data_IF_387348991353
#
_entry.id   IF_387348991353
#
_cell.length_a   1.000
_cell.length_b   1.000
_cell.length_c   1.000
_cell.angle_alpha   90.00
_cell.angle_beta   90.00
_cell.angle_gamma   90.00
#
_symmetry.space_group_name_H-M   'P 1'
#
loop_
_entity.id
_entity.type
_entity.pdbx_description
1 polymer ?
#
# COMPACT_ATOMS: atom_id res chain seq x y z
N UNK A 1 29.60 55.21 65.87
CA UNK A 1 29.07 56.10 65.01
C UNK A 1 28.68 55.73 63.46
N UNK A 2 28.18 54.85 62.90
CA UNK A 2 28.48 54.00 61.54
C UNK A 2 27.57 54.91 60.89
N UNK A 3 27.95 55.53 59.92
CA UNK A 3 27.08 55.59 58.79
C UNK A 3 26.81 54.52 57.51
N UNK A 4 25.12 54.86 57.15
CA UNK A 4 24.18 53.81 56.02
C UNK A 4 25.10 53.90 54.88
N UNK A 5 25.82 53.11 53.49
CA UNK A 5 25.65 52.66 52.52
C UNK A 5 24.44 53.27 51.99
N UNK A 6 24.27 54.45 50.53
CA UNK A 6 23.46 54.13 50.46
C UNK A 6 23.05 53.22 49.33
N UNK A 7 21.74 52.57 48.81
CA UNK A 7 20.91 51.68 48.67
C UNK A 7 21.55 52.11 47.08
N UNK A 8 21.94 51.40 46.01
CA UNK A 8 21.79 51.67 44.54
C UNK A 8 20.05 51.19 44.32
N UNK A 9 19.31 52.20 43.66
CA UNK A 9 18.15 51.96 43.07
C UNK A 9 18.29 51.01 41.65
N UNK A 10 18.10 50.15 41.25
CA UNK A 10 17.82 49.21 40.20
C UNK A 10 17.08 50.10 39.20
N UNK A 11 18.06 50.87 37.82
CA UNK A 11 17.13 51.47 36.74
C UNK A 11 16.27 50.41 36.43
N UNK A 12 14.88 51.16 36.29
CA UNK A 12 13.28 51.07 35.94
C UNK A 12 13.76 50.52 34.41
N UNK A 13 12.83 49.62 33.73
CA UNK A 13 13.07 49.41 32.40
C UNK A 13 12.16 50.19 31.80
N UNK A 14 12.96 50.75 30.48
CA UNK A 14 12.07 51.86 29.64
C UNK A 14 10.76 51.39 29.05
N UNK A 15 9.86 52.17 28.82
CA UNK A 15 8.47 52.13 28.57
C UNK A 15 8.56 51.41 26.78
N UNK A 16 7.97 50.66 26.88
CA UNK A 16 8.03 50.18 25.30
C UNK A 16 7.46 51.41 24.05
N UNK A 17 8.38 51.38 22.85
CA UNK A 17 8.22 52.29 22.00
C UNK A 17 7.19 52.31 21.18
N UNK A 18 6.13 53.48 20.95
CA UNK A 18 5.26 53.54 20.34
C UNK A 18 5.31 52.84 18.83
N UNK A 19 5.41 51.86 18.17
CA UNK A 19 5.30 51.50 16.84
C UNK A 19 5.82 50.16 16.42
N UNK A 20 6.13 49.46 17.54
CA UNK A 20 6.68 47.85 18.04
C UNK A 20 5.05 47.05 17.10
N UNK A 21 5.26 46.51 16.25
CA UNK A 21 4.30 45.28 15.24
C UNK A 21 3.84 44.45 16.82
N UNK A 22 2.84 44.30 17.25
CA UNK A 22 1.85 43.37 17.94
C UNK A 22 2.57 41.93 17.07
N UNK A 23 3.07 41.22 17.85
CA UNK A 23 3.15 40.09 17.58
C UNK A 23 1.51 39.12 17.42
N UNK A 24 1.37 38.59 16.37
CA UNK A 24 -0.12 37.99 16.19
C UNK A 24 -0.49 37.37 17.19
N UNK A 25 -1.62 37.82 18.18
CA UNK A 25 -2.52 36.80 19.29
C UNK A 25 -1.79 35.31 17.96
N UNK A 26 -1.41 34.71 18.83
CA UNK A 26 -1.81 33.01 18.58
C UNK A 26 -2.73 32.82 19.03
N UNK A 27 -4.02 32.43 18.01
CA UNK A 27 -5.13 31.42 17.76
C UNK A 27 -4.78 30.24 18.48
N UNK A 28 -5.09 30.29 19.92
CA UNK A 28 -5.09 29.00 20.87
C UNK A 28 -6.77 28.44 20.34
N UNK A 29 -6.44 27.80 19.55
CA UNK A 29 -7.55 26.73 19.35
C UNK A 29 -8.12 25.81 20.39
N UNK A 30 -9.54 26.18 20.34
CA UNK A 30 -9.72 24.96 21.93
C UNK A 30 -9.43 24.10 21.67
N UNK A 31 -8.25 23.43 23.09
CA UNK A 31 -8.17 21.77 22.79
C UNK A 31 -9.61 21.12 22.75
N UNK A 32 -9.98 20.41 22.26
CA UNK A 32 -10.73 19.48 21.98
C UNK A 32 -10.83 18.63 23.02
N UNK A 33 -11.70 18.29 24.25
CA UNK A 33 -11.73 17.54 25.08
C UNK A 33 -11.07 15.92 24.29
N UNK A 34 -10.10 15.56 25.11
CA UNK A 34 -9.60 14.27 24.27
C UNK A 34 -10.23 13.24 25.62
N UNK A 35 -10.87 13.03 26.09
CA UNK A 35 -12.66 12.33 26.40
C UNK A 35 -13.94 12.64 25.76
N UNK A 36 -14.41 11.91 24.79
CA UNK A 36 -16.15 11.89 24.86
C UNK A 36 -16.41 12.02 26.21
N UNK A 37 -17.64 12.33 26.13
CA UNK A 37 -18.81 12.15 27.05
C UNK A 37 -18.82 10.64 27.01
N UNK A 38 -18.77 9.64 28.68
CA UNK A 38 -18.66 8.81 28.47
C UNK A 38 -20.16 7.79 27.57
N UNK A 39 -21.27 8.24 27.75
CA UNK A 39 -22.64 8.37 26.64
C UNK A 39 -22.54 7.83 25.07
N UNK A 40 -21.69 9.22 24.93
CA UNK A 40 -21.30 9.69 23.37
C UNK A 40 -19.94 8.47 22.86
N UNK A 41 -19.33 8.08 23.55
CA UNK A 41 -18.39 7.17 23.61
C UNK A 41 -18.65 5.66 23.53
N UNK A 42 -19.90 5.42 24.49
CA UNK A 42 -20.90 4.41 24.43
C UNK A 42 -21.20 4.05 22.62
N UNK A 43 -22.03 4.80 22.32
CA UNK A 43 -22.92 5.29 21.36
C UNK A 43 -21.60 4.81 19.94
N UNK A 44 -20.75 5.55 19.66
CA UNK A 44 -19.95 5.70 18.49
C UNK A 44 -19.20 4.07 18.63
N UNK A 45 -18.57 3.94 19.74
CA UNK A 45 -18.15 2.37 20.25
C UNK A 45 -19.18 1.51 19.59
N UNK A 46 -20.46 1.58 19.82
CA UNK A 46 -21.31 0.44 19.06
C UNK A 46 -21.99 0.62 17.60
N UNK A 47 -21.29 2.18 17.06
CA UNK A 47 -22.00 2.28 15.68
C UNK A 47 -20.46 1.72 15.22
N UNK A 48 -18.90 1.28 15.52
CA UNK A 48 -18.19 1.50 15.08
C UNK A 48 -18.01 -0.36 15.28
N UNK A 49 -18.67 -1.12 16.35
CA UNK A 49 -18.53 -2.63 16.42
C UNK A 49 -19.32 -2.80 14.92
N UNK A 50 -20.52 -2.05 15.41
CA UNK A 50 -21.75 -2.77 14.03
C UNK A 50 -21.07 -2.57 12.56
N UNK A 51 -20.44 -1.83 12.21
CA UNK A 51 -19.91 -0.96 10.98
C UNK A 51 -18.43 -2.67 10.49
N UNK A 52 -17.95 -2.49 11.51
CA UNK A 52 -16.60 -3.66 11.60
C UNK A 52 -17.42 -4.91 11.19
N UNK A 53 -18.56 -5.24 12.14
CA UNK A 53 -19.13 -6.54 12.11
C UNK A 53 -19.36 -7.06 10.83
N UNK A 54 -20.63 -5.78 10.34
CA UNK A 54 -20.64 -5.61 8.50
C UNK A 54 -20.00 -6.06 7.67
N UNK A 55 -18.27 -4.74 7.73
CA UNK A 55 -17.53 -5.61 6.93
C UNK A 55 -16.59 -6.78 7.37
N UNK A 56 -16.90 -7.36 8.45
CA UNK A 56 -16.41 -8.45 8.57
C UNK A 56 -17.15 -9.79 8.04
N UNK A 57 -18.23 -9.45 7.54
CA UNK A 57 -19.44 -10.37 7.52
C UNK A 57 -19.28 -11.33 6.50
N UNK A 58 -18.73 -10.50 4.99
CA UNK A 58 -18.55 -11.68 4.11
C UNK A 58 -17.22 -12.31 4.14
N UNK A 59 -16.59 -11.97 4.95
CA UNK A 59 -15.18 -12.67 5.00
C UNK A 59 -15.08 -14.29 5.87
N UNK A 60 -16.59 -13.65 6.84
CA UNK A 60 -16.89 -14.69 8.12
C UNK A 60 -17.70 -15.42 7.00
N UNK A 61 -18.81 -15.23 6.38
CA UNK A 61 -19.40 -16.61 5.71
C UNK A 61 -18.28 -16.92 4.53
N UNK A 62 -17.97 -16.34 4.16
CA UNK A 62 -16.48 -17.07 3.00
C UNK A 62 -16.27 -18.56 4.18
N UNK A 63 -15.39 -18.38 4.92
CA UNK A 63 -14.53 -18.74 6.30
C UNK A 63 -15.60 -20.13 6.29
N UNK A 64 -17.08 -20.03 7.02
CA UNK A 64 -17.85 -20.93 7.70
C UNK A 64 -18.36 -21.43 5.48
N UNK A 65 -17.98 -21.26 4.59
CA UNK A 65 -18.86 -22.17 3.83
C UNK A 65 -17.43 -22.98 2.97
N UNK A 66 -16.34 -22.42 3.39
CA UNK A 66 -15.17 -23.32 3.17
C UNK A 66 -14.42 -24.81 4.02
N UNK A 67 -15.63 -25.03 4.86
CA UNK A 67 -15.80 -25.74 5.88
C UNK A 67 -16.55 -26.75 5.51
N UNK A 68 -17.80 -26.52 4.23
CA UNK A 68 -19.17 -26.58 4.42
C UNK A 68 -18.83 -28.18 3.82
N UNK A 69 -19.53 -29.38 4.55
CA UNK A 69 -19.77 -30.92 3.97
C UNK A 69 -20.50 -30.89 2.53
N UNK A 70 -21.09 -29.62 2.02
CA UNK A 70 -22.40 -30.21 0.97
C UNK A 70 -21.48 -30.13 -0.19
N UNK A 71 -22.14 -30.65 -1.17
CA UNK A 71 -21.53 -30.52 -2.71
C UNK A 71 -22.44 -29.25 -3.51
N UNK A 72 -23.21 -28.80 -2.76
CA UNK A 72 -24.11 -27.49 -3.38
C UNK A 72 -23.80 -26.22 -2.42
N UNK A 73 -23.78 -24.78 -2.72
CA UNK A 73 -23.88 -23.69 -1.84
C UNK A 73 -25.49 -23.59 -1.19
N UNK A 74 -25.15 -24.17 0.18
CA UNK A 74 -26.05 -23.77 1.43
C UNK A 74 -25.67 -23.24 2.45
N UNK A 75 -26.13 -21.84 2.82
CA UNK A 75 -26.25 -21.04 4.02
C UNK A 75 -27.34 -20.85 4.94
N UNK A 76 -26.74 -21.57 6.53
CA UNK A 76 -25.67 -22.28 6.90
C UNK A 76 -25.42 -23.64 6.23
N UNK A 77 -24.37 -24.32 6.27
CA UNK A 77 -23.90 -25.42 6.25
C UNK A 77 -24.57 -26.45 7.30
N UNK A 78 -25.11 -27.41 7.01
CA UNK A 78 -25.98 -28.53 7.63
C UNK A 78 -24.67 -29.10 8.62
N UNK A 79 -23.61 -29.59 7.32
CA UNK A 79 -22.51 -30.32 8.42
C UNK A 79 -21.12 -29.59 7.90
N UNK A 80 -20.30 -29.72 8.35
CA UNK A 80 -18.77 -29.53 8.16
C UNK A 80 -18.00 -30.56 8.07
N UNK A 81 -17.22 -30.22 6.74
CA UNK A 81 -15.81 -31.16 6.50
C UNK A 81 -14.75 -30.20 5.90
N UNK A 82 -13.39 -31.16 6.17
CA UNK A 82 -12.34 -30.60 5.47
C UNK A 82 -11.99 -31.26 4.16
N UNK A 83 -13.12 -31.68 3.85
CA UNK A 83 -13.02 -32.48 2.32
C UNK A 83 -12.82 -31.34 1.03
N UNK A 84 -13.05 -30.52 1.18
CA UNK A 84 -13.11 -29.46 -0.07
C UNK A 84 -11.12 -29.00 0.48
N UNK A 85 -10.98 -28.54 1.48
CA UNK A 85 -9.52 -28.15 1.85
C UNK A 85 -8.62 -29.57 1.20
N UNK A 86 -8.83 -30.68 1.72
CA UNK A 86 -7.74 -32.28 0.60
C UNK A 86 -8.20 -31.68 -0.83
N UNK A 87 -9.33 -31.62 -1.41
CA UNK A 87 -9.45 -31.72 -2.81
C UNK A 87 -8.44 -30.55 -2.92
N UNK A 88 -8.64 -29.32 -2.71
CA UNK A 88 -7.91 -28.73 -2.95
C UNK A 88 -6.36 -28.69 -3.40
N UNK A 89 -5.83 -29.30 -1.96
CA UNK A 89 -4.21 -29.71 -1.76
C UNK A 89 -4.01 -30.37 -2.55
N UNK A 90 -4.90 -31.60 -3.62
CA UNK A 90 -4.70 -32.81 -4.23
C UNK A 90 -5.10 -31.83 -5.76
N UNK A 91 -5.95 -31.25 -6.21
CA UNK A 91 -5.79 -30.15 -7.55
C UNK A 91 -4.31 -29.25 -7.14
N UNK A 92 -3.83 -28.82 -6.20
CA UNK A 92 -2.53 -28.16 -6.16
C UNK A 92 -1.32 -28.91 -6.34
N UNK A 93 -1.24 -30.25 -5.85
CA UNK A 93 0.00 -31.03 -5.45
C UNK A 93 -0.02 -31.80 -6.74
N UNK A 94 -1.14 -32.32 -7.08
CA UNK A 94 -0.86 -33.21 -8.49
C UNK A 94 -2.03 -32.89 -9.84
N UNK A 95 -1.29 -31.69 -10.41
CA UNK A 95 -1.92 -31.37 -11.46
C UNK A 95 -1.95 -32.39 -12.50
N UNK A 96 -3.33 -32.92 -13.11
CA UNK A 96 -3.14 -33.43 -14.57
C UNK A 96 -2.78 -32.95 -14.97
N UNK A 97 -1.55 -33.75 -16.00
CA UNK A 97 -0.89 -33.37 -17.14
C UNK A 97 -1.54 -32.69 -18.04
N UNK A 98 -3.28 -32.59 -18.10
CA UNK A 98 -3.40 -31.58 -19.06
C UNK A 98 -4.46 -30.19 -18.36
N UNK A 99 -4.16 -30.47 -17.22
CA UNK A 99 -4.64 -29.14 -16.67
C UNK A 99 -3.77 -27.64 -16.77
N UNK A 100 -3.61 -27.30 -17.90
CA UNK A 100 -2.81 -26.15 -18.16
C UNK A 100 -3.48 -24.79 -17.45
N UNK A 101 -4.57 -25.21 -16.95
CA UNK A 101 -5.00 -24.01 -16.12
C UNK A 101 -5.58 -24.49 -14.66
N UNK A 102 -3.93 -25.32 -13.98
CA UNK A 102 -3.87 -25.42 -12.61
C UNK A 102 -3.78 -24.33 -11.57
N UNK A 103 -4.58 -24.67 -10.34
CA UNK A 103 -4.39 -23.40 -9.64
C UNK A 103 -2.91 -22.57 -9.33
N UNK A 104 -2.01 -24.14 -9.09
CA UNK A 104 -0.34 -24.05 -9.12
C UNK A 104 0.39 -23.27 -10.27
N UNK A 105 -0.13 -23.35 -11.51
CA UNK A 105 0.27 -22.46 -12.47
C UNK A 105 -0.26 -20.82 -12.57
N UNK A 106 -1.18 -20.93 -12.27
CA UNK A 106 -2.18 -19.32 -11.76
C UNK A 106 -1.34 -18.81 -10.58
N UNK A 107 -0.88 -19.12 -9.01
CA UNK A 107 -0.55 -18.86 -8.71
C UNK A 107 1.16 -18.93 -8.52
N UNK A 108 2.16 -19.37 -9.65
CA UNK A 108 3.23 -19.29 -9.90
C UNK A 108 3.15 -17.95 -10.70
N UNK A 109 2.49 -17.21 -11.73
CA UNK A 109 2.15 -16.40 -12.80
C UNK A 109 1.66 -15.31 -11.79
N UNK A 110 0.81 -15.52 -10.53
CA UNK A 110 0.22 -14.38 -9.89
C UNK A 110 1.85 -13.81 -9.19
N UNK A 111 2.76 -14.75 -8.55
CA UNK A 111 4.06 -14.10 -7.59
C UNK A 111 4.83 -13.69 -8.74
N UNK A 112 5.00 -14.32 -10.13
CA UNK A 112 6.42 -13.72 -10.97
C UNK A 112 5.77 -12.14 -11.03
N UNK A 113 4.51 -12.21 -11.82
CA UNK A 113 3.83 -10.93 -11.94
C UNK A 113 4.17 -9.77 -10.69
N UNK A 114 3.67 -10.52 -9.67
CA UNK A 114 3.73 -9.51 -8.40
C UNK A 114 5.13 -8.96 -8.07
N UNK A 115 6.18 -9.99 -8.46
CA UNK A 115 7.11 -9.65 -7.52
C UNK A 115 8.05 -8.61 -8.66
N UNK A 116 7.80 -9.16 -9.96
CA UNK A 116 8.65 -8.61 -11.03
C UNK A 116 7.86 -7.36 -10.92
N UNK A 117 6.57 -7.10 -10.69
CA UNK A 117 6.38 -5.31 -10.09
C UNK A 117 6.91 -4.48 -9.40
N UNK A 118 7.15 -5.26 -8.13
CA UNK A 118 7.40 -4.89 -7.09
C UNK A 118 8.94 -4.54 -7.75
N UNK A 119 9.57 -5.13 -7.90
CA UNK A 119 10.96 -4.45 -8.16
C UNK A 119 10.41 -3.31 -9.12
N UNK A 120 10.27 -3.90 -10.69
CA UNK A 120 10.29 -2.27 -11.55
C UNK A 120 9.81 -1.20 -10.82
N UNK A 121 8.37 -1.54 -10.32
CA UNK A 121 7.69 -0.10 -10.02
C UNK A 121 8.91 0.73 -8.82
N UNK A 122 9.49 -0.56 -8.02
CA UNK A 122 10.61 0.36 -6.69
C UNK A 122 11.19 1.09 -7.63
N UNK A 123 12.25 0.24 -8.38
CA UNK A 123 13.41 0.90 -8.93
C UNK A 123 12.97 2.31 -9.50
N UNK A 124 12.02 2.44 -10.27
CA UNK A 124 11.66 3.35 -11.05
C UNK A 124 10.93 4.30 -9.94
N UNK A 125 10.26 4.21 -8.97
CA UNK A 125 9.69 4.80 -7.93
C UNK A 125 10.29 5.89 -7.29
N UNK A 126 11.71 5.09 -6.93
CA UNK A 126 12.50 5.87 -5.30
C UNK A 126 13.45 6.74 -6.32
N UNK A 127 14.12 6.97 -7.62
CA UNK A 127 15.08 7.81 -8.07
C UNK A 127 13.18 9.12 -8.28
N UNK A 128 12.14 8.69 -8.74
CA UNK A 128 11.30 9.49 -8.97
C UNK A 128 11.17 10.67 -7.85
N UNK A 129 10.91 9.66 -7.14
CA UNK A 129 10.41 10.23 -5.75
C UNK A 129 10.98 11.17 -5.02
N UNK A 130 12.39 10.78 -5.41
CA UNK A 130 13.76 11.40 -4.91
C UNK A 130 13.58 12.84 -5.67
N UNK A 131 13.43 12.61 -7.40
CA UNK A 131 13.46 14.15 -7.78
C UNK A 131 12.48 15.32 -7.79
N UNK A 132 11.36 14.25 -7.30
CA UNK A 132 9.81 15.08 -6.98
C UNK A 132 9.79 15.54 -5.56
N UNK A 133 10.61 15.25 -4.44
CA UNK A 133 10.70 15.80 -3.37
C UNK A 133 11.98 16.99 -2.90
N UNK A 134 12.68 16.86 -4.16
CA UNK A 134 13.91 17.54 -3.35
C UNK A 134 14.43 18.45 -4.73
N UNK A 135 13.83 18.52 -5.97
CA UNK A 135 13.60 19.42 -7.19
C UNK A 135 12.39 20.14 -7.36
N UNK A 136 12.86 21.75 -8.03
CA UNK A 136 12.30 22.43 -8.84
C UNK A 136 12.54 22.48 -9.92
N UNK A 137 11.57 22.06 -11.26
CA UNK A 137 11.38 22.14 -12.40
C UNK A 137 10.06 22.29 -13.28
N UNK A 138 10.32 22.90 -14.61
CA UNK A 138 9.09 23.33 -14.91
C UNK A 138 8.48 22.01 -15.20
N UNK A 139 6.74 21.57 -15.29
CA UNK A 139 6.45 20.47 -15.79
C UNK A 139 6.55 19.60 -14.49
N UNK A 140 6.53 19.43 -13.08
CA UNK A 140 6.77 19.02 -11.79
C UNK A 140 5.35 19.05 -11.82
N UNK A 141 4.25 19.41 -11.62
CA UNK A 141 2.65 19.13 -11.06
C UNK A 141 2.41 18.50 -12.29
N UNK A 142 2.26 18.58 -13.52
CA UNK A 142 1.93 17.48 -14.78
C UNK A 142 2.54 15.94 -14.39
N UNK A 143 3.92 15.77 -13.76
CA UNK A 143 4.24 14.64 -13.91
C UNK A 143 4.00 14.02 -12.38
N UNK A 144 3.59 14.69 -11.55
CA UNK A 144 2.82 14.05 -10.55
C UNK A 144 1.27 13.88 -10.46
N UNK A 145 0.71 14.45 -11.55
CA UNK A 145 -0.56 14.38 -12.22
C UNK A 145 -0.50 12.95 -13.21
N UNK A 146 0.40 12.56 -13.71
CA UNK A 146 0.65 11.49 -14.64
C UNK A 146 0.77 10.34 -13.76
N UNK A 147 1.76 10.69 -12.71
CA UNK A 147 1.73 9.46 -12.07
C UNK A 147 0.51 8.86 -11.34
N UNK A 148 -0.18 9.98 -10.68
CA UNK A 148 -1.51 9.33 -9.93
C UNK A 148 -2.80 9.32 -11.03
N UNK A 149 -2.64 9.49 -12.04
CA UNK A 149 -3.66 9.26 -12.99
C UNK A 149 -4.28 7.90 -12.78
N UNK A 150 -3.69 6.38 -12.82
CA UNK A 150 -3.83 5.28 -12.62
C UNK A 150 -5.02 5.30 -10.94
N UNK A 151 -4.92 6.07 -10.39
CA UNK A 151 -5.82 6.11 -8.94
C UNK A 151 -7.11 6.89 -9.55
N UNK A 152 -7.26 7.58 -10.17
CA UNK A 152 -8.59 8.03 -10.49
C UNK A 152 -9.19 7.51 -11.87
N UNK A 153 -8.32 6.94 -12.79
CA UNK A 153 -9.53 5.93 -14.13
C UNK A 153 -9.55 4.85 -13.39
N UNK A 154 -10.89 4.58 -14.10
CA UNK A 154 -11.92 3.61 -13.98
C UNK A 154 -10.84 2.43 -14.74
N UNK A 155 -10.83 0.87 -13.85
CA UNK A 155 -9.83 0.09 -13.96
C UNK A 155 -10.02 -0.56 -15.32
N UNK A 156 -11.54 -1.12 -15.26
CA UNK A 156 -12.07 -1.55 -16.62
C UNK A 156 -11.46 -0.94 -17.24
N UNK A 157 -11.48 0.76 -17.70
CA UNK A 157 -11.30 1.71 -19.36
C UNK A 157 -9.82 0.89 -19.22
N UNK A 158 -9.16 1.29 -18.02
CA UNK A 158 -7.43 1.56 -18.37
C UNK A 158 -6.98 -0.24 -18.57
N UNK A 159 -7.41 -1.22 -18.03
CA UNK A 159 -7.35 -2.54 -19.31
C UNK A 159 -8.00 -2.77 -20.54
N UNK A 160 -9.13 -1.85 -21.01
CA UNK A 160 -9.53 -2.13 -22.35
C UNK A 160 -8.28 -1.15 -22.99
N UNK A 161 -8.10 0.08 -22.74
CA UNK A 161 -7.02 0.88 -23.12
C UNK A 161 -5.73 -0.05 -23.34
N UNK A 162 -5.06 -0.52 -22.51
CA UNK A 162 -3.89 -1.40 -22.78
C UNK A 162 -3.90 -2.51 -23.00
N UNK A 163 -5.07 -3.48 -23.66
CA UNK A 163 -5.46 -4.25 -24.27
C UNK A 163 -5.25 -3.86 -26.01
N UNK A 164 -6.22 -2.50 -26.29
CA UNK A 164 -5.90 -2.17 -27.51
C UNK A 164 -4.38 -1.14 -27.64
N UNK A 165 -3.54 -0.38 -26.40
CA UNK A 165 -2.37 -0.20 -26.89
C UNK A 165 -1.58 -1.57 -27.45
N UNK A 166 -1.32 -2.54 -26.32
CA UNK A 166 -0.42 -3.72 -26.73
C UNK A 166 -0.98 -4.53 -28.36
N UNK A 167 -2.56 -4.57 -28.35
CA UNK A 167 -2.53 -5.11 -29.88
C UNK A 167 -2.05 -4.23 -31.15
N UNK A 168 -2.55 -3.27 -31.05
CA UNK A 168 -1.17 -2.32 -31.88
C UNK A 168 0.72 -2.71 -32.12
N UNK A 169 1.20 -2.88 -30.24
CA UNK A 169 2.58 -3.00 -30.55
C UNK A 169 2.70 -4.29 -31.48
N UNK A 170 4.21 -3.67 -32.54
CA UNK A 170 4.84 -4.70 -33.37
C UNK A 170 5.44 -6.20 -32.49
N UNK A 171 5.01 -6.45 -31.06
CA UNK A 171 6.20 -6.91 -29.99
C UNK A 171 4.73 -7.85 -29.41
N UNK A 172 4.89 -9.30 -29.61
CA UNK A 172 4.58 -9.93 -28.17
C UNK A 172 5.22 -9.86 -27.11
N UNK A 173 4.54 -9.21 -26.53
CA UNK A 173 5.09 -8.79 -24.56
C UNK A 173 4.89 -10.26 -23.75
N UNK A 174 4.03 -11.37 -23.99
CA UNK A 174 3.54 -12.34 -23.45
C UNK A 174 2.91 -11.88 -21.84
N UNK A 175 3.67 -12.28 -20.96
CA UNK A 175 3.63 -12.04 -19.68
C UNK A 175 3.92 -10.35 -19.14
N UNK A 176 5.01 -9.86 -20.22
CA UNK A 176 5.49 -8.66 -19.59
C UNK A 176 4.07 -7.83 -20.13
N UNK A 177 3.18 -7.87 -20.92
CA UNK A 177 1.86 -6.84 -20.82
C UNK A 177 1.59 -7.20 -19.69
N UNK A 178 1.67 -7.91 -18.94
CA UNK A 178 0.43 -8.35 -17.20
C UNK A 178 1.65 -7.50 -16.60
N UNK A 179 3.03 -7.34 -16.45
CA UNK A 179 3.65 -6.90 -15.33
C UNK A 179 3.85 -5.39 -15.78
N UNK A 180 3.61 -4.69 -17.08
CA UNK A 180 3.49 -3.47 -17.44
C UNK A 180 2.24 -2.87 -17.33
N UNK A 181 1.22 -3.19 -17.43
CA UNK A 181 0.11 -2.69 -16.54
C UNK A 181 0.09 -2.98 -15.20
N UNK A 182 0.48 -4.25 -14.67
CA UNK A 182 0.63 -3.57 -12.97
C UNK A 182 1.48 -2.85 -12.26
N UNK A 183 2.96 -3.01 -12.94
CA UNK A 183 3.69 -1.73 -13.27
C UNK A 183 2.84 -0.27 -12.58
N UNK A 184 2.21 0.31 -13.84
CA UNK A 184 1.40 1.39 -13.90
C UNK A 184 0.66 1.58 -12.73
N UNK A 185 -0.13 0.58 -12.61
CA UNK A 185 -0.95 0.55 -11.26
C UNK A 185 -0.21 0.56 -9.87
N UNK A 186 0.89 -0.16 -9.58
CA UNK A 186 1.69 0.63 -8.33
C UNK A 186 2.26 1.38 -8.60
N UNK A 187 3.23 2.42 -9.46
CA UNK A 187 3.92 3.39 -9.59
C UNK A 187 3.07 4.57 -8.24
N UNK A 188 1.59 4.78 -8.34
CA UNK A 188 1.33 5.91 -7.63
C UNK A 188 1.65 5.70 -6.11
N UNK A 189 1.86 4.44 -5.54
CA UNK A 189 1.32 3.57 -4.18
C UNK A 189 3.21 3.70 -4.19
N UNK A 190 4.08 3.38 -4.99
CA UNK A 190 5.43 3.30 -4.57
C UNK A 190 5.73 4.87 -4.48
N UNK A 191 5.59 5.67 -5.75
CA UNK A 191 6.45 6.98 -5.59
C UNK A 191 5.75 7.74 -4.12
N UNK A 192 4.37 7.44 -4.07
CA UNK A 192 4.12 8.14 -2.62
C UNK A 192 4.51 8.39 -1.37
N UNK A 193 4.37 6.58 -1.23
CA UNK A 193 5.16 6.46 -0.10
C UNK A 193 6.73 6.64 0.08
N UNK A 194 7.54 6.29 -1.01
CA UNK A 194 8.81 6.86 -1.28
C UNK A 194 9.15 8.38 -0.73
N UNK A 195 8.32 8.99 -1.57
CA UNK A 195 8.32 10.87 -1.47
C UNK A 195 8.00 11.05 -0.10
N UNK A 196 6.49 10.50 0.49
CA UNK A 196 6.91 10.82 2.12
C UNK A 196 8.25 10.47 3.03
N UNK A 197 8.62 9.10 2.42
CA UNK A 197 9.99 9.16 3.22
C UNK A 197 11.15 10.26 2.95
N UNK A 198 11.18 10.93 1.76
CA UNK A 198 12.29 11.52 1.29
C UNK A 198 12.22 12.77 2.29
N UNK A 199 10.74 13.56 2.10
CA UNK A 199 10.14 14.60 2.77
C UNK A 199 10.48 14.03 4.08
N UNK A 200 10.44 13.53 5.04
CA UNK A 200 10.76 12.84 6.33
C UNK A 200 12.10 13.39 6.33
N UNK A 201 13.12 13.18 5.72
CA UNK A 201 14.46 13.42 5.87
C UNK A 201 14.71 14.94 5.37
N UNK A 202 15.56 15.73 6.43
CA UNK A 202 15.97 16.90 5.74
C UNK A 202 16.94 17.23 5.03
N UNK A 203 17.11 18.23 4.73
CA UNK A 203 17.70 18.49 3.18
C UNK A 203 19.77 18.59 4.21
N UNK A 204 19.59 18.96 5.20
CA UNK A 204 20.95 19.36 6.47
C UNK A 204 21.54 18.23 6.33
N UNK A 205 21.24 16.92 6.01
CA UNK A 205 21.76 15.57 6.03
C UNK A 205 22.63 15.28 4.61
N UNK A 206 21.89 15.93 3.78
CA UNK A 206 23.04 15.95 2.38
C UNK A 206 23.71 16.59 2.19
N UNK A 207 23.53 18.08 2.30
CA UNK A 207 24.54 18.93 2.86
C UNK A 207 25.70 18.79 3.74
N UNK A 208 25.34 18.50 4.73
CA UNK A 208 26.68 17.70 5.83
C UNK A 208 27.48 17.06 4.84
N UNK A 209 27.07 15.80 3.96
CA UNK A 209 27.30 15.11 3.42
C UNK A 209 28.49 15.45 2.37
N UNK A 210 28.14 16.31 2.08
CA UNK A 210 28.84 17.09 0.82
C UNK A 210 29.67 18.56 1.17
N UNK A 211 29.66 18.71 2.22
CA UNK A 211 30.25 19.55 3.28
C UNK A 211 31.87 18.33 3.39
N UNK A 212 31.42 17.14 4.09
CA UNK A 212 32.54 15.98 4.09
C UNK A 212 32.81 15.69 3.03
N UNK A 213 32.98 15.93 1.77
CA UNK A 213 33.67 15.80 0.41
C UNK A 213 33.02 14.75 -0.63
N UNK A 214 31.19 14.53 0.12
CA UNK A 214 30.86 13.19 -0.60
C UNK A 214 30.23 13.92 -1.86
N UNK A 215 30.50 13.56 -3.28
CA UNK A 215 29.37 14.52 -4.26
C UNK A 215 28.20 14.22 -4.08
N UNK A 216 27.42 14.60 -4.67
CA UNK A 216 25.32 14.74 -4.64
C UNK A 216 24.97 13.51 -4.86
N UNK A 217 25.62 12.50 -5.96
CA UNK A 217 24.97 10.97 -5.74
C UNK A 217 25.71 9.86 -4.98
N UNK A 218 27.19 10.51 -4.15
CA UNK A 218 27.54 9.31 -3.39
C UNK A 218 26.57 10.07 -2.16
N UNK A 219 25.78 10.92 -1.76
CA UNK A 219 25.12 11.61 -0.51
C UNK A 219 24.10 11.13 -0.87
N UNK A 220 22.96 11.01 -1.71
CA UNK A 220 22.34 10.15 -2.14
C UNK A 220 22.07 8.65 -2.30
N UNK A 221 23.19 7.92 -2.52
CA UNK A 221 23.62 6.68 -2.05
C UNK A 221 23.81 5.89 -0.59
N UNK A 222 24.61 6.94 0.03
CA UNK A 222 25.09 6.57 1.48
C UNK A 222 24.22 6.71 2.27
N UNK A 223 23.64 8.21 2.48
CA UNK A 223 22.78 8.93 3.66
C UNK A 223 21.58 8.78 3.24
N UNK A 224 20.75 9.29 2.15
CA UNK A 224 19.06 9.00 1.69
C UNK A 224 18.86 7.81 1.39
N UNK A 225 19.08 7.21 0.72
CA UNK A 225 18.66 6.05 0.22
C UNK A 225 18.42 4.75 1.50
N UNK A 226 19.41 4.95 2.61
CA UNK A 226 19.42 4.04 3.67
C UNK A 226 18.18 4.73 4.39
N UNK A 227 18.50 5.89 4.71
CA UNK A 227 17.58 6.34 5.57
C UNK A 227 15.80 6.38 4.86
N UNK A 228 15.68 6.37 3.88
CA UNK A 228 14.43 5.64 2.86
C UNK A 228 14.12 4.64 2.96
N UNK A 229 14.89 3.72 3.56
CA UNK A 229 14.23 2.03 3.60
C UNK A 229 13.05 1.84 4.42
N UNK A 230 12.37 2.52 5.14
CA UNK A 230 11.37 1.97 5.44
C UNK A 230 9.71 2.56 4.45
N UNK A 231 10.30 3.69 4.13
CA UNK A 231 9.23 4.30 2.76
C UNK A 231 9.33 3.34 1.59
N UNK A 232 10.92 2.69 1.41
CA UNK A 232 10.87 1.60 0.05
C UNK A 232 10.39 0.28 0.53
N UNK A 233 10.49 0.03 1.50
CA UNK A 233 9.98 -1.27 2.08
C UNK A 233 8.54 -1.07 1.81
N UNK A 234 7.87 -0.15 2.16
CA UNK A 234 6.36 0.06 2.34
C UNK A 234 5.82 0.32 0.98
N UNK A 235 6.88 1.24 -0.01
CA UNK A 235 6.26 1.33 -1.35
C UNK A 235 6.78 -0.58 -1.92
N UNK A 236 7.91 -1.31 -2.29
CA UNK A 236 8.15 -2.77 -2.30
C UNK A 236 6.39 -3.21 -1.92
N UNK A 237 5.80 -3.21 -0.56
CA UNK A 237 4.80 -4.31 0.08
C UNK A 237 3.64 -3.83 -0.78
N UNK A 238 3.20 -2.16 -0.64
CA UNK A 238 1.98 -2.62 -1.46
C UNK A 238 1.89 -2.06 -2.75
N UNK A 239 3.25 -2.38 -3.72
CA UNK A 239 3.06 -2.78 -5.25
C UNK A 239 3.15 -4.56 -5.09
N UNK A 240 3.28 -5.04 -4.65
CA UNK A 240 3.33 -6.70 -4.57
C UNK A 240 1.57 -7.01 -4.09
N UNK A 241 1.43 -6.18 -3.01
CA UNK A 241 -0.20 -6.28 -2.55
C UNK A 241 -1.43 -6.02 -3.59
N UNK A 242 -1.24 -4.86 -4.58
CA UNK A 242 -1.49 -4.36 -5.34
C UNK A 242 -1.59 -5.17 -6.38
N UNK A 243 -0.76 -5.43 -6.94
CA UNK A 243 -0.53 -6.54 -8.10
C UNK A 243 -0.93 -8.05 -7.99
N UNK A 244 -0.42 -8.29 -6.59
CA UNK A 244 -1.05 -9.98 -6.38
C UNK A 244 -2.32 -10.13 -6.30
N UNK A 245 -3.52 -8.78 -5.77
CA UNK A 245 -4.56 -8.87 -6.16
C UNK A 245 -5.56 -8.46 -6.72
N UNK A 246 -4.81 -8.19 -7.85
CA UNK A 246 -5.20 -7.15 -9.52
C UNK A 246 -6.09 -8.15 -10.25
N UNK A 247 -7.03 -8.27 -10.53
CA UNK A 247 -7.98 -8.99 -10.86
C UNK A 247 -8.81 -8.16 -12.69
N UNK A 248 -8.77 -6.73 -12.23
CA UNK A 248 -9.87 -6.17 -12.86
C UNK A 248 -9.07 -5.75 -14.65
N UNK A 249 -7.52 -4.99 -14.52
CA UNK A 249 -7.05 -5.13 -15.54
C UNK A 249 -6.49 -6.42 -16.00
N UNK A 250 -6.00 -7.15 -15.31
CA UNK A 250 -5.53 -8.69 -15.56
C UNK A 250 -6.46 -9.26 -16.26
N UNK A 251 -7.98 -9.14 -16.48
CA UNK A 251 -9.03 -9.65 -17.26
C UNK A 251 -9.15 -9.44 -18.34
N UNK A 252 -8.50 -8.80 -18.69
CA UNK A 252 -8.62 -8.15 -20.24
C UNK A 252 -7.32 -8.53 -20.71
N UNK A 253 -5.81 -8.55 -20.19
CA UNK A 253 -4.91 -8.97 -20.47
C UNK A 253 -4.11 -9.90 -20.59
N UNK A 254 -5.00 -10.68 -19.75
CA UNK A 254 -4.38 -12.37 -19.56
C UNK A 254 -4.54 -13.11 -20.96
N UNK A 255 -3.95 -14.12 -20.86
CA UNK A 255 -3.97 -15.43 -21.99
C UNK A 255 -4.10 -16.96 -21.44
N UNK A 256 -4.49 -17.65 -22.10
CA UNK A 256 -4.65 -19.17 -21.49
C UNK A 256 -3.17 -19.23 -20.03
N UNK A 257 -2.03 -19.11 -20.82
CA UNK A 257 -0.45 -19.16 -20.19
C UNK A 257 -0.21 -18.16 -18.85
N UNK A 258 -0.46 -17.66 -18.96
CA UNK A 258 -1.10 -16.15 -17.98
C UNK A 258 -1.94 -15.69 -17.22
N UNK A 259 -2.77 -16.78 -16.85
CA UNK A 259 -3.90 -16.44 -16.16
C UNK A 259 -2.79 -16.22 -14.45
N UNK A 260 -3.66 -15.09 -13.58
CA UNK A 260 -3.47 -14.99 -12.60
C UNK A 260 -4.11 -15.87 -12.07
N UNK A 261 -3.79 -15.77 -10.23
CA UNK A 261 -4.77 -16.13 -9.13
C UNK A 261 -6.04 -16.03 -9.17
N UNK A 262 -6.36 -14.60 -9.20
CA UNK A 262 -7.67 -13.89 -9.23
C UNK A 262 -8.55 -14.04 -10.33
N UNK A 263 -8.01 -14.28 -11.48
CA UNK A 263 -8.92 -14.59 -12.44
C UNK A 263 -8.67 -15.51 -12.68
N UNK A 264 -7.98 -16.82 -12.33
CA UNK A 264 -8.12 -18.26 -12.28
C UNK A 264 -9.82 -18.35 -11.25
N UNK A 265 -10.17 -17.90 -10.44
CA UNK A 265 -10.66 -18.21 -8.99
C UNK A 265 -11.60 -17.74 -9.61
N UNK A 266 -12.06 -16.37 -10.39
CA UNK A 266 -13.41 -16.05 -11.17
C UNK A 266 -13.44 -16.73 -12.07
N UNK A 267 -12.67 -17.48 -13.36
CA UNK A 267 -13.39 -18.53 -13.85
C UNK A 267 -13.98 -19.22 -13.54
N UNK A 268 -13.03 -20.42 -12.22
CA UNK A 268 -13.78 -21.55 -11.55
C UNK A 268 -15.27 -21.19 -10.83
N UNK A 269 -15.19 -19.92 -10.47
CA UNK A 269 -16.89 -19.60 -9.56
C UNK A 269 -17.66 -19.25 -11.02
N UNK A 270 -17.40 -19.16 -12.21
CA UNK A 270 -18.15 -19.38 -13.02
C UNK A 270 -18.43 -20.17 -13.50
N UNK A 271 -17.88 -21.15 -14.34
CA UNK A 271 -17.91 -22.24 -14.60
C UNK A 271 -18.69 -23.59 -13.93
N UNK A 272 -18.02 -23.55 -12.67
CA UNK A 272 -18.34 -24.44 -11.38
C UNK A 272 -18.71 -23.81 -10.33
N UNK A 273 -19.80 -23.36 -9.93
CA UNK A 273 -19.84 -22.85 -8.27
C UNK A 273 -19.45 -24.12 -7.49
N UNK A 274 -18.28 -24.62 -7.10
CA UNK A 274 -18.14 -25.62 -6.52
C UNK A 274 -17.16 -25.12 -4.94
N UNK A 275 -17.56 -25.90 -3.58
CA UNK A 275 -17.18 -25.27 -2.34
C UNK A 275 -16.01 -25.04 -2.65
N UNK A 276 -14.90 -25.78 -3.17
CA UNK A 276 -13.46 -25.44 -3.48
C UNK A 276 -13.34 -24.16 -3.62
N UNK A 277 -13.71 -23.21 -4.08
CA UNK A 277 -13.58 -21.77 -4.65
C UNK A 277 -13.04 -21.32 -3.53
N UNK A 278 -14.29 -21.50 -2.03
CA UNK A 278 -14.06 -20.61 -1.11
C UNK A 278 -13.18 -21.24 -0.02
N UNK A 279 -12.07 -22.20 -0.06
CA UNK A 279 -10.83 -23.16 0.28
C UNK A 279 -9.63 -21.86 -0.23
N UNK A 280 -10.13 -21.80 -1.24
CA UNK A 280 -9.18 -20.67 -1.82
C UNK A 280 -8.73 -19.27 -1.65
N UNK A 281 -10.50 -18.86 -1.78
CA UNK A 281 -10.21 -17.41 -1.53
C UNK A 281 -9.98 -17.51 0.21
N UNK A 282 -10.23 -18.22 0.72
CA UNK A 282 -10.00 -18.19 2.73
C UNK A 282 -7.94 -18.44 2.74
N UNK A 283 -7.01 -19.35 1.78
CA UNK A 283 -6.10 -18.93 1.41
C UNK A 283 -5.16 -18.11 0.98
N UNK A 284 -5.91 -17.18 0.38
CA UNK A 284 -5.90 -15.80 -0.73
C UNK A 284 -5.75 -15.00 0.53
N UNK A 285 -6.80 -15.06 1.32
CA UNK A 285 -6.63 -13.55 2.39
C UNK A 285 -5.73 -13.93 3.46
N UNK A 286 -5.26 -15.54 3.82
CA UNK A 286 -4.59 -15.67 4.92
C UNK A 286 -2.84 -15.28 4.44
N UNK A 287 -3.02 -15.72 2.74
CA UNK A 287 -1.71 -15.13 2.12
C UNK A 287 -1.67 -13.42 2.74
N UNK A 288 -2.92 -12.34 1.91
CA UNK A 288 -2.46 -11.10 2.13
C UNK A 288 -2.65 -10.84 3.83
N UNK A 289 -3.44 -11.46 4.71
CA UNK A 289 -2.82 -11.28 6.05
C UNK A 289 -1.96 -11.70 6.69
N UNK A 290 -0.80 -12.34 6.09
CA UNK A 290 0.56 -13.18 6.65
C UNK A 290 1.62 -11.86 5.91
N UNK A 291 1.12 -11.53 4.63
CA UNK A 291 1.85 -10.10 4.15
C UNK A 291 1.50 -8.73 4.79
N UNK A 292 0.29 -8.28 4.92
CA UNK A 292 0.36 -7.23 6.06
C UNK A 292 1.01 -7.73 6.92
N UNK A 293 1.06 -8.30 7.68
CA UNK A 293 1.45 -8.72 9.56
C UNK A 293 3.10 -8.57 9.08
N UNK A 294 3.57 -9.01 7.99
CA UNK A 294 5.06 -9.15 7.78
C UNK A 294 5.14 -7.54 7.44
N UNK A 295 4.78 -6.66 6.66
CA UNK A 295 4.64 -5.39 5.92
C UNK A 295 4.93 -4.33 7.84
N UNK A 296 3.89 -4.89 8.92
CA UNK A 296 3.65 -4.13 10.24
C UNK A 296 5.28 -4.11 10.70
N UNK A 297 5.95 -5.82 10.85
CA UNK A 297 6.63 -5.69 11.45
C UNK A 297 8.40 -5.21 10.74
N UNK A 298 8.27 -5.25 9.31
CA UNK A 298 9.52 -5.03 8.80
C UNK A 298 10.04 -3.43 9.03
N UNK A 299 8.46 -2.41 9.17
CA UNK A 299 8.22 -1.35 9.32
C UNK A 299 8.42 -1.04 10.99
N UNK A 300 7.58 -1.33 11.63
CA UNK A 300 7.23 -1.51 12.75
C UNK A 300 8.22 -1.46 13.63
N UNK A 301 9.83 -2.13 13.37
CA UNK A 301 11.30 -2.38 14.18
C UNK A 301 12.09 -1.37 13.36
N UNK A 302 11.53 -0.75 12.92
CA UNK A 302 12.77 0.74 12.37
C UNK A 302 12.08 2.17 12.23
N UNK A 303 10.41 2.45 12.88
CA UNK A 303 10.12 3.46 12.69
C UNK A 303 8.58 4.44 13.39
N UNK A 304 8.11 3.41 14.05
CA UNK A 304 6.78 3.99 14.63
C UNK A 304 7.68 4.59 16.41
N UNK A 305 8.07 5.83 16.37
CA UNK A 305 8.48 6.48 17.41
C UNK A 305 7.63 7.91 16.78
N UNK A 306 6.16 7.56 16.67
CA UNK A 306 5.08 8.67 16.22
C UNK A 306 4.92 9.14 17.84
#
# INVERSE_FOLDING_TARGET
MSTPLPTSRMPQPAPPSPGAPRSPRSLRLPRLPHTMPGQLGKATALVAAIVLFLAALPILTMIVMSFSAADTLEFPPHAYSLHWYRAAWHSFVSPDATDTLSMGAALTTSLIVAFSTMLIATLVSVPAAYALSRYRFRGKPVVEQLVALPLVYPLVMLGLSLLLVFNVLPVELGMGRLIVAHVILALPFTVKNCAASVASIGPEFEEAACVMGASPGRALIDVVLPLMRPGILAGMLFAFIVSFNEFTVTFFLYSIDTMTLPVWLYSRTVSSLDPTVFCFAVVIVAIDFALIWLLEKLIGDEGVAL
#
